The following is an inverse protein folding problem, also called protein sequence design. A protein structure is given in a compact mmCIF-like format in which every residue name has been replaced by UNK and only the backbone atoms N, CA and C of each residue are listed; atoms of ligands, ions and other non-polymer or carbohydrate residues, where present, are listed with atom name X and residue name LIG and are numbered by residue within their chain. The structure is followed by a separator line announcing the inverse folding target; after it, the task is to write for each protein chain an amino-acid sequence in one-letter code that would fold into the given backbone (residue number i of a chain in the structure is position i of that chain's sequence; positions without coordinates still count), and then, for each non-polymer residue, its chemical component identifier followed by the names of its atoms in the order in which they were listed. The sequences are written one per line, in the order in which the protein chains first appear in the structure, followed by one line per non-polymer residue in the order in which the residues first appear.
data_IF_771965791354
#
_entry.id   IF_771965791354
#
_cell.length_a   1.000
_cell.length_b   1.000
_cell.length_c   1.000
_cell.angle_alpha   90.00
_cell.angle_beta   90.00
_cell.angle_gamma   90.00
#
_symmetry.space_group_name_H-M   'P 1'
#
loop_
_entity.id
_entity.type
_entity.pdbx_description
1 polymer ?
#
# COMPACT_ATOMS: atom_id res chain seq x y z
N UNK A 1 30.41 28.41 -43.77
CA UNK A 1 31.41 28.97 -42.69
C UNK A 1 31.39 27.92 -41.66
N UNK A 2 33.30 26.91 -41.38
CA UNK A 2 32.39 26.38 -40.27
C UNK A 2 31.80 27.15 -38.71
N UNK A 3 32.04 28.29 -38.34
CA UNK A 3 31.83 28.69 -37.16
C UNK A 3 30.07 28.66 -37.18
N UNK A 4 29.68 29.27 -38.63
CA UNK A 4 28.16 28.67 -38.86
C UNK A 4 27.44 27.63 -38.48
N UNK A 5 28.22 26.69 -38.80
CA UNK A 5 27.64 25.32 -38.52
C UNK A 5 27.98 24.75 -37.41
N UNK A 6 28.78 24.91 -36.70
CA UNK A 6 29.39 24.83 -35.30
C UNK A 6 28.58 24.93 -34.11
N UNK A 7 28.19 26.67 -34.22
CA UNK A 7 27.17 27.60 -33.78
C UNK A 7 25.86 26.58 -33.97
N UNK A 8 25.26 26.22 -34.94
CA UNK A 8 23.67 25.60 -35.48
C UNK A 8 24.33 24.25 -34.88
N UNK A 9 25.04 23.40 -34.57
CA UNK A 9 25.51 22.47 -34.17
C UNK A 9 24.89 22.43 -32.44
N UNK A 10 25.63 23.19 -31.90
CA UNK A 10 25.13 23.48 -30.27
C UNK A 10 24.15 24.05 -30.04
N UNK A 11 23.29 24.97 -31.01
CA UNK A 11 22.41 25.36 -30.87
C UNK A 11 21.37 23.74 -30.63
N UNK A 12 21.30 22.89 -32.01
CA UNK A 12 20.53 22.00 -31.96
C UNK A 12 20.96 21.22 -31.03
N UNK A 13 21.71 21.03 -30.17
CA UNK A 13 21.95 19.90 -29.10
C UNK A 13 21.82 20.42 -28.06
N UNK A 14 21.59 21.99 -27.73
CA UNK A 14 20.97 22.88 -26.26
C UNK A 14 19.36 22.25 -26.50
N UNK A 15 18.97 22.38 -28.01
CA UNK A 15 17.31 21.99 -28.00
C UNK A 15 17.08 20.68 -27.76
N UNK A 16 17.90 19.37 -27.93
CA UNK A 16 17.54 18.47 -27.50
C UNK A 16 17.83 18.33 -26.13
N UNK A 17 18.94 18.88 -25.34
CA UNK A 17 18.82 18.86 -24.07
C UNK A 17 17.61 19.66 -23.42
N UNK A 18 17.16 20.24 -23.92
CA UNK A 18 16.13 20.83 -22.94
C UNK A 18 15.14 20.31 -23.29
N UNK A 19 14.73 19.57 -24.14
CA UNK A 19 13.79 18.17 -24.77
C UNK A 19 13.69 17.57 -23.84
N UNK A 20 14.80 17.18 -23.32
CA UNK A 20 15.01 15.83 -22.75
C UNK A 20 14.77 16.17 -21.61
N UNK A 21 15.39 17.08 -20.51
CA UNK A 21 15.10 18.08 -19.60
C UNK A 21 13.60 17.71 -19.79
N UNK A 22 13.14 18.43 -19.96
CA UNK A 22 10.94 18.28 -19.90
C UNK A 22 10.83 16.99 -20.16
N UNK A 23 10.81 16.02 -20.87
CA UNK A 23 10.45 15.13 -20.93
C UNK A 23 11.11 14.40 -19.45
N UNK A 24 12.07 14.41 -18.88
CA UNK A 24 12.43 13.76 -17.51
C UNK A 24 11.62 14.44 -16.48
N UNK A 25 11.65 15.87 -16.59
CA UNK A 25 10.92 16.22 -15.73
C UNK A 25 9.47 15.71 -15.41
N UNK A 26 8.79 15.70 -16.61
CA UNK A 26 7.41 15.30 -16.86
C UNK A 26 7.32 13.64 -16.50
N UNK A 27 8.30 12.60 -16.67
CA UNK A 27 7.97 11.14 -16.40
C UNK A 27 8.52 11.32 -14.90
N UNK A 28 8.89 12.77 -14.57
CA UNK A 28 9.03 12.19 -12.98
C UNK A 28 7.86 12.54 -11.99
N UNK A 29 7.51 13.61 -12.50
CA UNK A 29 6.02 14.54 -12.10
C UNK A 29 5.04 13.35 -12.22
N UNK A 30 4.70 12.30 -12.99
CA UNK A 30 4.06 11.18 -13.23
C UNK A 30 4.00 10.06 -12.32
N UNK A 31 5.93 9.58 -12.19
CA UNK A 31 6.11 8.61 -11.43
C UNK A 31 5.48 9.08 -10.01
N UNK A 32 6.10 10.09 -9.36
CA UNK A 32 5.46 10.72 -8.11
C UNK A 32 4.84 10.82 -7.40
N UNK A 33 3.50 11.06 -8.85
CA UNK A 33 1.54 10.95 -8.62
C UNK A 33 1.21 9.30 -8.96
N UNK A 34 2.37 8.56 -9.28
CA UNK A 34 2.25 7.26 -9.38
C UNK A 34 2.11 6.44 -7.88
N UNK A 35 3.20 6.87 -7.50
CA UNK A 35 3.79 6.28 -6.20
C UNK A 35 2.90 7.24 -4.67
N UNK A 36 2.94 8.87 -4.91
CA UNK A 36 1.28 8.91 -4.19
C UNK A 36 0.61 7.91 -4.31
N UNK A 37 -0.12 7.49 -5.53
CA UNK A 37 -1.21 6.66 -5.70
C UNK A 37 -0.73 5.29 -5.19
N UNK A 38 -0.14 5.08 -5.04
CA UNK A 38 0.28 3.04 -4.51
C UNK A 38 0.20 3.62 -3.40
N UNK A 39 1.05 4.51 -2.48
CA UNK A 39 1.21 4.76 -1.55
C UNK A 39 -0.16 4.88 -0.35
N UNK A 40 -1.12 5.70 -0.65
CA UNK A 40 -2.74 5.38 -0.49
C UNK A 40 -3.18 4.39 -0.57
N UNK A 41 -3.23 3.71 -1.73
CA UNK A 41 -3.56 2.41 -1.92
C UNK A 41 -2.93 1.17 -0.47
N UNK A 42 -1.79 1.65 -0.69
CA UNK A 42 -1.25 0.74 0.65
C UNK A 42 -1.55 0.92 1.79
N UNK A 43 -1.92 2.46 2.37
CA UNK A 43 -2.32 2.71 3.42
C UNK A 43 -3.86 2.17 3.44
N UNK A 44 -5.04 2.22 2.83
CA UNK A 44 -6.28 1.63 2.54
C UNK A 44 -5.77 0.28 3.45
N UNK A 45 -4.85 -0.55 2.04
CA UNK A 45 -5.16 -2.15 1.86
C UNK A 45 -5.04 -2.26 3.85
N UNK A 46 -3.76 -1.99 4.13
CA UNK A 46 -3.19 -2.13 5.45
C UNK A 46 -3.87 -1.31 6.66
N UNK A 47 -5.20 -0.75 6.73
CA UNK A 47 -5.94 -0.45 7.38
C UNK A 47 -7.52 -1.68 7.60
N UNK A 48 -7.29 -1.92 6.43
CA UNK A 48 -8.43 -3.11 5.71
C UNK A 48 -7.65 -3.95 6.72
N UNK A 49 -6.70 -4.70 6.39
CA UNK A 49 -6.21 -5.96 6.82
C UNK A 49 -6.14 -5.94 8.87
N UNK A 50 -5.74 -4.42 9.35
CA UNK A 50 -6.00 -4.01 10.29
C UNK A 50 -7.30 -4.44 11.13
N UNK A 51 -8.03 -3.92 10.24
CA UNK A 51 -9.53 -3.90 10.89
C UNK A 51 -9.90 -5.39 10.46
N UNK A 52 -9.13 -6.32 9.82
CA UNK A 52 -9.89 -7.98 9.38
C UNK A 52 -9.60 -8.41 10.72
N UNK A 53 -7.86 -8.15 11.01
CA UNK A 53 -7.29 -9.19 11.77
C UNK A 53 -7.96 -8.90 13.46
N UNK A 54 -8.13 -7.45 13.82
CA UNK A 54 -9.16 -7.04 14.95
C UNK A 54 -9.96 -8.09 14.92
N UNK A 55 -11.24 -7.90 14.13
CA UNK A 55 -12.17 -8.75 13.75
C UNK A 55 -12.05 -10.41 14.26
N UNK A 56 -11.22 -10.77 13.27
CA UNK A 56 -11.06 -12.05 13.59
C UNK A 56 -10.69 -12.53 14.91
N UNK A 57 -9.51 -11.51 15.57
CA UNK A 57 -8.85 -11.65 17.25
C UNK A 57 -10.05 -11.87 18.17
N UNK A 58 -11.65 -10.82 17.86
CA UNK A 58 -12.60 -10.67 18.64
C UNK A 58 -13.63 -11.99 18.58
N UNK A 59 -13.47 -12.30 16.96
CA UNK A 59 -14.11 -13.82 17.13
C UNK A 59 -13.85 -14.96 17.66
N UNK A 60 -12.29 -15.00 17.91
CA UNK A 60 -11.77 -16.08 18.12
C UNK A 60 -12.10 -15.74 20.13
N UNK A 61 -11.54 -14.46 20.28
CA UNK A 61 -12.36 -14.64 21.83
C UNK A 61 -13.32 -14.97 22.50
N UNK A 62 -14.18 -14.78 21.40
CA UNK A 62 -15.92 -15.00 21.55
C UNK A 62 -16.21 -16.54 21.66
N UNK A 63 -15.42 -17.15 20.53
CA UNK A 63 -15.64 -18.92 20.41
C UNK A 63 -14.85 -19.22 21.75
N UNK A 64 -13.73 -18.67 22.04
CA UNK A 64 -13.04 -19.19 23.39
C UNK A 64 -14.21 -19.10 24.81
N UNK A 65 -14.41 -17.95 25.04
CA UNK A 65 -15.77 -17.70 26.10
C UNK A 65 -16.86 -18.94 25.43
N UNK A 66 -17.58 -18.86 24.58
CA UNK A 66 -18.11 -19.91 24.78
C UNK A 66 -17.91 -21.49 25.14
N UNK A 67 -16.56 -21.62 24.29
CA UNK A 67 -16.34 -23.22 24.80
C UNK A 67 -16.19 -23.22 26.07
N UNK A 68 -15.27 -22.19 26.76
CA UNK A 68 -15.36 -22.59 28.21
C UNK A 68 -16.43 -22.69 28.88
N UNK A 69 -17.71 -21.67 28.95
CA UNK A 69 -18.96 -22.02 29.29
C UNK A 69 -19.41 -23.26 29.12
N UNK A 70 -19.36 -24.00 27.99
CA UNK A 70 -20.16 -25.40 27.69
C UNK A 70 -19.35 -25.96 28.05
N UNK A 71 -18.01 -25.95 28.46
CA UNK A 71 -17.42 -27.18 29.37
C UNK A 71 -17.95 -26.90 30.28
N UNK A 72 -18.12 -25.67 31.36
CA UNK A 72 -18.26 -25.73 32.54
C UNK A 72 -20.08 -26.02 32.84
N UNK A 73 -20.29 -26.04 31.78
CA UNK A 73 -21.99 -26.51 31.60
C UNK A 73 -22.10 -28.49 31.87
N UNK A 74 -21.28 -28.43 30.45
CA UNK A 74 -20.91 -30.45 30.99
C UNK A 74 -20.26 -30.67 32.29
N UNK A 75 -19.46 -29.86 32.55
CA UNK A 75 -18.94 -30.27 33.52
C UNK A 75 -20.20 -30.28 35.41
N UNK A 76 -20.72 -29.15 35.27
CA UNK A 76 -22.07 -28.98 36.58
C UNK A 76 -22.84 -30.08 36.29
N UNK A 77 -23.41 -30.51 35.06
CA UNK A 77 -24.23 -31.89 34.65
C UNK A 77 -23.97 -32.82 34.93
N UNK A 78 -22.50 -32.96 34.72
CA UNK A 78 -21.62 -34.23 35.46
C UNK A 78 -21.96 -34.96 36.96
N UNK A 79 -21.82 -33.41 37.59
CA UNK A 79 -21.60 -33.48 38.96
C UNK A 79 -22.80 -33.15 39.44
N UNK A 80 -24.12 -32.75 38.66
CA UNK A 80 -25.39 -32.74 39.44
C UNK A 80 -26.25 -34.42 39.03
N UNK A 81 -25.74 -34.70 38.39
CA UNK A 81 -26.77 -36.36 37.71
C UNK A 81 -25.88 -37.43 39.33
N UNK A 82 -27.02 -38.11 39.51
CA UNK A 82 -26.41 -39.00 41.12
C UNK A 82 -25.94 -40.13 40.38
#
# INVERSE_FOLDING_TARGET
MQLIQQFDEIESKVECLIGICRSLESANLELRNKVSGLENEMKDKTEIITSLTDEKLLVQSKIETILKKLENMAANDSNSLP
#
